data_IF_734982608194
#
_entry.id   IF_734982608194
#
_cell.length_a   1.000
_cell.length_b   1.000
_cell.length_c   1.000
_cell.angle_alpha   90.00
_cell.angle_beta   90.00
_cell.angle_gamma   90.00
#
_symmetry.space_group_name_H-M   'P 1'
#
loop_
_entity.id
_entity.type
_entity.pdbx_description
1 polymer ?
#
# COMPACT_ATOMS: atom_id res chain seq x y z
N UNK A 1 48.83 -13.71 -23.99
CA UNK A 1 48.23 -14.24 -22.63
C UNK A 1 47.25 -13.44 -23.70
N UNK A 2 45.59 -14.06 -23.96
CA UNK A 2 44.55 -12.92 -24.02
C UNK A 2 44.32 -12.89 -22.39
N UNK A 3 44.45 -11.39 -21.54
CA UNK A 3 43.55 -11.46 -20.57
C UNK A 3 41.52 -11.02 -21.32
N UNK A 4 41.12 -12.33 -21.12
CA UNK A 4 39.87 -11.93 -21.25
C UNK A 4 39.04 -11.55 -19.92
N UNK A 5 38.46 -10.10 -20.24
CA UNK A 5 37.56 -8.97 -18.92
C UNK A 5 36.50 -10.36 -18.59
N UNK A 6 36.29 -10.37 -17.48
CA UNK A 6 35.60 -10.95 -17.06
C UNK A 6 33.85 -10.66 -18.00
N UNK A 7 32.99 -11.14 -18.29
CA UNK A 7 31.73 -10.99 -18.94
C UNK A 7 30.75 -10.56 -17.72
N UNK A 8 30.71 -9.25 -17.18
CA UNK A 8 29.55 -8.73 -16.60
C UNK A 8 28.16 -9.65 -16.92
N UNK A 9 27.70 -10.79 -16.05
CA UNK A 9 26.45 -10.96 -16.56
C UNK A 9 25.44 -9.79 -16.51
N UNK A 10 24.76 -9.96 -17.54
CA UNK A 10 23.65 -8.76 -17.67
C UNK A 10 22.69 -9.32 -16.44
N UNK A 11 22.42 -8.93 -15.50
CA UNK A 11 20.97 -8.68 -15.42
C UNK A 11 19.79 -8.94 -15.51
N UNK A 12 19.46 -10.34 -16.01
CA UNK A 12 18.10 -10.09 -16.80
C UNK A 12 17.00 -9.83 -15.38
N UNK A 13 16.76 -8.43 -16.16
CA UNK A 13 15.72 -7.58 -15.11
C UNK A 13 14.26 -8.88 -15.59
N UNK A 14 14.57 -9.20 -14.24
CA UNK A 14 13.47 -10.43 -14.05
C UNK A 14 11.88 -9.63 -13.84
N UNK A 15 11.01 -10.10 -14.59
CA UNK A 15 9.64 -9.21 -14.72
C UNK A 15 8.83 -9.59 -13.40
N UNK A 16 8.32 -8.87 -12.76
CA UNK A 16 7.46 -9.15 -11.66
C UNK A 16 6.12 -9.85 -11.98
N UNK A 17 5.76 -11.32 -11.54
CA UNK A 17 4.42 -11.38 -11.95
C UNK A 17 3.36 -11.33 -10.80
N UNK A 18 1.86 -11.10 -11.08
CA UNK A 18 1.03 -10.61 -10.20
C UNK A 18 0.03 -11.90 -10.23
N UNK A 19 -0.12 -12.61 -9.32
CA UNK A 19 -0.54 -14.11 -9.32
C UNK A 19 -2.35 -13.40 -8.14
N UNK A 20 -3.42 -14.09 -8.70
CA UNK A 20 -4.46 -13.94 -8.02
C UNK A 20 -5.34 -15.38 -8.46
N UNK A 21 -6.54 -15.48 -7.20
CA UNK A 21 -7.08 -16.65 -7.26
C UNK A 21 -8.39 -16.91 -9.00
N UNK A 22 -8.52 -17.75 -9.42
CA UNK A 22 -9.44 -17.72 -10.24
C UNK A 22 -10.28 -18.31 -9.52
N UNK A 23 -11.96 -18.12 -9.36
CA UNK A 23 -12.70 -18.15 -8.59
C UNK A 23 -13.76 -19.08 -9.70
N UNK A 24 -13.32 -19.14 -11.16
CA UNK A 24 -14.71 -19.96 -11.83
C UNK A 24 -14.83 -21.16 -12.10
N UNK A 25 -14.03 -22.18 -10.73
CA UNK A 25 -14.32 -23.47 -10.66
C UNK A 25 -13.17 -24.70 -11.00
N UNK A 26 -11.73 -23.56 -11.05
CA UNK A 26 -10.35 -24.19 -10.77
C UNK A 26 -10.06 -23.52 -9.76
N UNK A 27 -9.53 -24.13 -9.01
CA UNK A 27 -8.46 -23.88 -7.57
C UNK A 27 -7.08 -23.12 -7.78
N UNK A 28 -6.64 -22.54 -9.08
CA UNK A 28 -5.89 -22.48 -9.94
C UNK A 28 -5.48 -21.24 -9.99
N UNK A 29 -3.71 -20.89 -9.27
CA UNK A 29 -3.69 -19.32 -9.80
C UNK A 29 -3.44 -18.77 -11.14
N UNK A 30 -3.99 -17.98 -11.32
CA UNK A 30 -3.61 -17.10 -12.93
C UNK A 30 -2.65 -16.17 -12.12
N UNK A 31 -1.76 -15.98 -13.45
CA UNK A 31 -1.00 -14.98 -13.23
C UNK A 31 -0.70 -13.81 -14.81
N UNK A 32 -0.43 -12.66 -14.17
CA UNK A 32 0.23 -11.32 -15.30
C UNK A 32 0.80 -11.45 -14.93
N UNK A 33 1.83 -10.39 -16.04
CA UNK A 33 3.11 -8.89 -15.42
C UNK A 33 1.93 -8.10 -14.32
N UNK A 34 3.65 -7.79 -13.89
CA UNK A 34 2.64 -6.70 -12.73
C UNK A 34 3.71 -5.59 -13.33
N UNK A 35 2.93 -4.89 -14.32
CA UNK A 35 3.20 -3.74 -14.66
C UNK A 35 2.62 -2.34 -14.22
N UNK A 36 3.08 -2.28 -13.00
CA UNK A 36 2.31 -1.63 -11.53
C UNK A 36 3.23 0.08 -12.09
N UNK A 37 2.89 1.18 -11.96
CA UNK A 37 3.88 2.23 -12.49
C UNK A 37 3.89 3.11 -10.93
N UNK A 38 3.76 2.78 -9.60
CA UNK A 38 3.71 3.29 -8.75
C UNK A 38 5.16 2.47 -8.06
N UNK A 39 6.53 3.45 -7.80
CA UNK A 39 7.40 2.84 -6.89
C UNK A 39 7.32 3.83 -5.49
N UNK A 40 8.62 3.16 -4.46
CA UNK A 40 8.63 3.88 -3.67
C UNK A 40 8.99 5.11 -3.49
N UNK A 41 9.58 5.68 -4.76
CA UNK A 41 9.95 7.70 -4.82
C UNK A 41 8.66 7.69 -5.15
N UNK A 42 7.96 7.49 -6.29
CA UNK A 42 6.36 8.25 -6.30
C UNK A 42 5.76 7.83 -5.11
N UNK A 43 5.45 7.57 -4.75
CA UNK A 43 4.59 7.30 -3.28
C UNK A 43 4.48 8.57 -2.69
N UNK A 44 3.29 9.13 -2.47
CA UNK A 44 2.60 10.56 -1.90
C UNK A 44 2.74 9.74 -0.55
N UNK A 45 3.49 9.49 0.66
CA UNK A 45 3.42 9.43 1.57
C UNK A 45 4.51 10.54 2.91
N UNK A 46 4.54 10.25 4.23
CA UNK A 46 5.17 10.47 5.18
C UNK A 46 6.57 9.79 4.51
N UNK A 47 7.83 11.15 4.65
CA UNK A 47 9.55 11.09 4.15
C UNK A 47 9.74 10.06 5.23
N UNK A 48 9.75 9.72 6.36
CA UNK A 48 10.30 9.47 7.68
C UNK A 48 9.60 7.60 7.55
N UNK A 49 8.25 7.49 7.48
CA UNK A 49 7.40 6.57 7.47
C UNK A 49 8.32 6.02 6.22
N UNK A 50 8.19 6.47 4.89
CA UNK A 50 9.22 5.86 3.79
C UNK A 50 10.33 5.22 3.90
N UNK A 51 11.08 6.22 4.28
CA UNK A 51 12.78 5.49 4.87
C UNK A 51 12.49 4.65 5.93
N UNK A 52 11.99 4.68 6.88
CA UNK A 52 11.67 2.83 8.01
C UNK A 52 11.49 1.93 7.06
N UNK A 53 10.68 1.97 6.42
CA UNK A 53 10.00 0.66 5.30
C UNK A 53 11.22 0.85 4.54
N UNK A 54 11.74 1.41 3.83
CA UNK A 54 12.80 0.77 2.93
C UNK A 54 13.78 0.21 3.90
N UNK A 55 13.96 1.24 4.92
CA UNK A 55 15.27 0.29 5.81
C UNK A 55 15.26 -0.77 5.93
N UNK A 56 14.08 -0.81 6.30
CA UNK A 56 13.19 -2.66 6.68
C UNK A 56 13.38 -3.40 5.96
N UNK A 57 12.94 -3.35 4.52
CA UNK A 57 12.98 -4.37 3.84
C UNK A 57 14.34 -4.43 3.00
N UNK A 58 15.62 -3.49 3.28
CA UNK A 58 16.91 -4.05 3.30
C UNK A 58 17.22 -4.86 3.94
N UNK A 59 16.52 -4.51 5.36
CA UNK A 59 17.11 -5.41 6.71
C UNK A 59 17.33 -6.66 6.25
N UNK A 60 15.89 -6.98 5.97
CA UNK A 60 15.00 -8.36 5.47
C UNK A 60 15.74 -9.19 4.58
N UNK A 61 15.78 -8.26 3.51
CA UNK A 61 16.74 -9.03 1.59
C UNK A 61 18.17 -9.63 2.90
N UNK A 62 18.71 -8.57 3.84
CA UNK A 62 19.94 -9.26 3.94
C UNK A 62 19.95 -10.06 5.08
N UNK A 63 18.94 -10.33 5.87
CA UNK A 63 19.22 -11.22 7.17
C UNK A 63 18.98 -12.77 6.80
N UNK A 64 19.24 -13.21 5.55
CA UNK A 64 18.80 -14.63 5.46
C UNK A 64 19.87 -16.02 6.46
N UNK A 65 21.06 -15.12 7.00
CA UNK A 65 21.59 -16.27 7.41
C UNK A 65 21.65 -15.89 9.09
N UNK A 66 20.98 -14.41 9.25
CA UNK A 66 20.52 -14.25 10.58
C UNK A 66 19.27 -15.10 11.28
N UNK A 67 18.26 -15.43 10.27
CA UNK A 67 16.92 -15.86 10.56
C UNK A 67 17.69 -17.55 10.80
N UNK A 68 18.12 -18.09 9.30
CA UNK A 68 18.79 -19.54 9.43
C UNK A 68 19.27 -19.99 10.87
N UNK A 69 20.16 -18.96 11.31
CA UNK A 69 21.10 -19.04 12.18
C UNK A 69 20.60 -19.49 13.76
N UNK A 70 19.25 -18.51 14.00
CA UNK A 70 18.25 -19.07 15.06
C UNK A 70 17.26 -19.55 14.92
N UNK A 71 17.37 -19.87 13.62
CA UNK A 71 16.12 -21.71 13.40
C UNK A 71 14.66 -21.02 13.16
N UNK A 72 14.81 -19.46 12.80
CA UNK A 72 13.54 -18.53 12.24
C UNK A 72 12.75 -19.23 11.06
N UNK A 73 11.55 -19.28 10.49
CA UNK A 73 11.81 -18.69 9.74
C UNK A 73 11.75 -17.84 8.67
N UNK A 74 12.17 -17.43 7.87
CA UNK A 74 12.96 -16.32 6.92
C UNK A 74 11.28 -15.51 5.92
N UNK A 75 10.58 -14.84 7.40
CA UNK A 75 9.32 -14.47 7.22
C UNK A 75 9.55 -12.85 7.62
N UNK A 76 8.79 -11.87 7.25
CA UNK A 76 8.27 -10.59 7.58
C UNK A 76 6.87 -10.43 7.21
N UNK A 77 6.10 -9.78 8.48
CA UNK A 77 4.96 -9.33 8.23
C UNK A 77 4.55 -7.95 7.97
N UNK A 78 3.56 -7.37 7.47
CA UNK A 78 3.46 -5.87 7.09
C UNK A 78 1.78 -5.67 7.13
N UNK A 79 1.18 -4.62 8.17
CA UNK A 79 0.09 -3.96 8.14
C UNK A 79 0.02 -3.14 7.82
N UNK A 80 -0.80 -2.72 6.59
CA UNK A 80 -1.18 -1.19 5.93
C UNK A 80 -2.56 -1.06 6.28
N UNK A 81 -2.98 -0.12 7.21
CA UNK A 81 -4.38 0.34 7.58
C UNK A 81 -3.95 1.93 7.46
N UNK A 82 -5.34 2.59 7.48
CA UNK A 82 -6.07 3.72 7.04
C UNK A 82 -7.14 4.25 5.68
N UNK A 83 -7.86 5.17 5.87
CA UNK A 83 -8.45 5.37 4.63
C UNK A 83 -8.77 4.69 3.27
N UNK A 84 -9.61 4.83 2.44
CA UNK A 84 -9.62 4.45 1.45
C UNK A 84 -8.71 5.06 0.42
N UNK A 85 -8.13 5.01 -0.75
CA UNK A 85 -7.52 5.96 -1.60
C UNK A 85 -6.39 6.55 -1.14
N UNK A 86 -5.58 5.93 0.01
CA UNK A 86 -4.21 6.00 0.71
C UNK A 86 -3.30 5.60 -0.26
N UNK A 87 -3.37 4.78 -1.11
CA UNK A 87 -2.47 3.94 -1.71
C UNK A 87 -2.07 2.87 -0.99
N UNK A 88 -2.63 1.59 -0.24
CA UNK A 88 -2.49 1.04 0.63
C UNK A 88 -1.88 -0.39 -0.63
N UNK A 89 -2.49 -0.28 -1.47
CA UNK A 89 -2.35 -1.33 -2.77
C UNK A 89 -1.77 -1.32 -3.31
N UNK A 90 -1.15 -0.24 -3.71
CA UNK A 90 -0.05 1.32 -4.46
C UNK A 90 1.28 0.85 -4.06
N UNK A 91 1.40 0.94 -2.69
CA UNK A 91 2.15 0.77 -1.78
C UNK A 91 3.05 -1.04 -1.77
N UNK A 92 1.73 -1.92 -1.99
CA UNK A 92 2.46 -3.49 -2.24
C UNK A 92 3.15 -3.41 -3.37
N UNK A 93 2.57 -2.99 -4.23
CA UNK A 93 2.62 -3.03 -5.89
C UNK A 93 4.60 -2.49 -6.11
N UNK A 94 4.53 -0.89 -5.10
CA UNK A 94 5.73 -0.44 -5.41
C UNK A 94 7.06 -1.01 -4.23
N UNK A 95 6.32 -2.29 -3.55
CA UNK A 95 7.21 -3.03 -2.63
C UNK A 95 7.83 -4.22 -3.42
N UNK A 96 6.77 -4.91 -4.58
CA UNK A 96 6.99 -6.40 -4.89
C UNK A 96 8.13 -5.83 -6.06
N UNK A 97 7.76 -4.68 -6.88
CA UNK A 97 8.66 -3.64 -7.91
C UNK A 97 10.29 -3.44 -7.18
N UNK A 98 9.85 -3.18 -6.25
CA UNK A 98 11.63 -2.94 -5.26
C UNK A 98 12.42 -4.34 -4.83
N UNK A 99 11.77 -5.16 -4.69
CA UNK A 99 12.31 -6.40 -4.24
C UNK A 99 12.14 -7.27 -5.24
N UNK A 100 11.82 -7.08 -6.38
CA UNK A 100 11.84 -8.17 -7.05
C UNK A 100 10.92 -9.31 -6.93
N UNK A 101 10.01 -9.22 -6.16
CA UNK A 101 9.13 -10.46 -5.44
C UNK A 101 8.00 -10.51 -6.23
N UNK A 102 7.59 -11.89 -6.81
CA UNK A 102 6.24 -11.82 -7.36
C UNK A 102 5.19 -11.70 -6.44
N UNK A 103 4.12 -10.86 -6.54
CA UNK A 103 2.69 -10.73 -5.87
C UNK A 103 1.65 -11.70 -5.96
N UNK A 104 1.20 -11.84 -4.53
CA UNK A 104 0.31 -13.52 -4.87
C UNK A 104 -1.04 -12.46 -3.81
N UNK A 105 -2.43 -11.84 -4.44
CA UNK A 105 -3.27 -11.43 -4.44
C UNK A 105 -4.14 -12.19 -3.69
N UNK A 106 -5.14 -11.95 -2.72
CA UNK A 106 -5.82 -12.89 -1.93
C UNK A 106 -6.85 -12.00 -1.57
N UNK A 107 -7.85 -11.33 -2.35
CA UNK A 107 -9.60 -10.84 -1.44
C UNK A 107 -10.19 -11.84 -0.85
N UNK A 108 -9.92 -11.69 0.66
CA UNK A 108 -11.06 -12.06 1.43
C UNK A 108 -12.68 -11.47 1.87
N UNK A 109 -12.56 -10.33 0.86
CA UNK A 109 -13.94 -9.86 0.99
C UNK A 109 -15.08 -10.74 0.50
N UNK A 110 -14.55 -11.17 -0.65
CA UNK A 110 -15.75 -12.29 -1.88
C UNK A 110 -15.97 -13.11 -0.69
N UNK A 111 -15.10 -14.21 0.37
CA UNK A 111 -16.29 -14.72 1.26
C UNK A 111 -17.12 -14.48 1.81
N UNK A 112 -16.91 -12.92 2.13
CA UNK A 112 -18.68 -12.42 3.08
C UNK A 112 -20.00 -12.57 2.52
N UNK A 113 -19.61 -12.01 1.28
CA UNK A 113 -21.40 -11.69 0.51
C UNK A 113 -22.06 -12.70 0.53
N UNK A 114 -21.37 -14.32 0.57
CA UNK A 114 -21.79 -16.27 0.84
C UNK A 114 -22.87 -15.81 2.32
N UNK A 115 -22.55 -14.82 3.35
CA UNK A 115 -23.37 -15.15 4.51
C UNK A 115 -24.78 -14.76 4.63
N UNK A 116 -25.58 -14.22 3.14
CA UNK A 116 -26.84 -13.54 3.76
C UNK A 116 -28.07 -14.68 2.99
N UNK A 117 -27.11 -15.52 1.99
CA UNK A 117 -27.76 -15.99 1.11
C UNK A 117 -27.78 -17.96 0.83
N UNK A 118 -28.46 -18.44 1.24
CA UNK A 118 -28.75 -20.28 1.29
C UNK A 118 -27.84 -20.78 1.99
N UNK A 119 -28.08 -21.32 2.63
CA UNK A 119 -27.58 -22.78 3.17
C UNK A 119 -27.90 -23.89 2.44
N UNK A 120 -26.98 -24.45 1.73
CA UNK A 120 -26.36 -26.17 0.93
C UNK A 120 -25.34 -25.90 0.15
N UNK A 121 -24.35 -26.34 1.16
CA UNK A 121 -23.38 -27.30 0.23
C UNK A 121 -21.71 -26.40 1.08
N UNK A 122 -20.98 -27.54 1.76
CA UNK A 122 -19.76 -27.39 2.20
C UNK A 122 -18.69 -27.19 1.33
N UNK A 123 -19.13 -25.67 0.95
CA UNK A 123 -17.49 -25.13 -0.39
C UNK A 123 -16.69 -24.51 0.72
N UNK A 124 -15.90 -24.43 0.39
CA UNK A 124 -14.01 -24.28 0.79
C UNK A 124 -14.36 -23.17 1.10
N UNK A 125 -14.79 -22.38 2.27
CA UNK A 125 -14.58 -20.73 2.05
C UNK A 125 -13.28 -20.58 3.56
N UNK A 126 -12.37 -19.82 2.47
CA UNK A 126 -11.18 -19.67 3.74
C UNK A 126 -11.61 -18.36 4.47
N UNK A 127 -11.46 -18.34 5.46
CA UNK A 127 -11.77 -17.73 6.99
C UNK A 127 -10.57 -17.18 7.11
N UNK A 128 -10.91 -15.55 7.64
CA UNK A 128 -9.50 -14.96 8.11
C UNK A 128 -8.91 -15.73 9.41
N UNK A 129 -9.75 -16.18 10.02
CA UNK A 129 -8.66 -17.38 11.43
C UNK A 129 -8.08 -18.20 10.64
N UNK A 130 -9.00 -19.29 9.45
CA UNK A 130 -8.54 -19.91 8.77
C UNK A 130 -6.84 -19.62 8.08
N UNK A 131 -6.93 -18.69 7.04
CA UNK A 131 -5.91 -18.20 7.17
C UNK A 131 -5.01 -17.52 8.34
N UNK A 132 -4.89 -17.16 9.10
CA UNK A 132 -3.74 -16.91 9.61
C UNK A 132 -3.78 -17.62 10.24
N UNK A 133 -4.29 -18.89 11.12
CA UNK A 133 -3.55 -19.91 11.65
C UNK A 133 -2.94 -20.61 10.29
N UNK A 134 -3.57 -20.75 9.69
CA UNK A 134 -2.41 -21.66 8.13
C UNK A 134 -1.17 -20.70 7.81
N UNK A 135 -0.95 -19.21 8.38
CA UNK A 135 0.44 -18.09 7.94
C UNK A 135 1.22 -18.49 9.29
N UNK A 136 0.50 -18.78 10.23
CA UNK A 136 1.31 -19.53 11.97
C UNK A 136 1.53 -20.65 11.62
N UNK A 137 1.20 -21.41 10.89
CA UNK A 137 1.32 -23.11 11.05
C UNK A 137 2.68 -23.54 10.43
N UNK A 138 2.80 -25.11 10.50
CA UNK A 138 3.89 -25.76 10.17
C UNK A 138 4.20 -25.28 8.30
N UNK A 139 3.21 -24.86 7.41
CA UNK A 139 4.00 -24.34 6.57
C UNK A 139 4.47 -23.08 6.66
N UNK A 140 4.48 -21.98 7.30
CA UNK A 140 5.58 -21.37 7.72
C UNK A 140 7.27 -21.68 7.88
N UNK A 141 7.54 -22.91 7.97
CA UNK A 141 8.46 -23.27 8.03
C UNK A 141 8.87 -24.40 6.85
N UNK A 142 8.21 -24.33 5.71
CA UNK A 142 8.46 -24.72 4.73
C UNK A 142 8.90 -23.65 3.41
N UNK A 143 10.05 -23.09 2.95
CA UNK A 143 10.18 -22.08 1.76
C UNK A 143 11.33 -21.54 2.40
N UNK A 144 11.69 -20.50 1.25
CA UNK A 144 12.56 -19.47 1.34
C UNK A 144 12.12 -18.25 1.85
N UNK A 145 12.40 -16.78 1.04
CA UNK A 145 12.13 -15.24 1.89
C UNK A 145 10.68 -15.15 1.32
N UNK A 146 9.85 -14.96 2.40
CA UNK A 146 8.23 -14.47 1.97
C UNK A 146 7.98 -12.97 2.80
N UNK A 147 7.40 -12.35 2.14
CA UNK A 147 7.01 -11.10 2.90
C UNK A 147 5.16 -11.27 2.65
N UNK A 148 4.65 -11.11 3.87
CA UNK A 148 3.24 -11.10 4.05
C UNK A 148 2.74 -9.46 4.14
N UNK A 149 2.15 -9.03 3.30
CA UNK A 149 1.27 -7.62 3.43
C UNK A 149 -0.21 -7.91 3.91
N UNK A 150 -0.97 -7.68 4.98
CA UNK A 150 -2.19 -7.36 5.06
C UNK A 150 -2.59 -5.42 4.74
N UNK A 151 -3.92 -5.54 4.14
CA UNK A 151 -4.04 -4.02 3.50
C UNK A 151 -5.73 -4.04 4.66
N UNK A 152 -5.94 -2.70 5.22
CA UNK A 152 -7.23 -2.85 5.82
C UNK A 152 -7.76 -1.18 5.94
N UNK A 153 -8.70 -1.22 5.60
CA UNK A 153 -9.47 0.33 6.18
C UNK A 153 -9.34 0.44 7.43
N UNK A 154 -9.06 -0.14 8.73
CA UNK A 154 -8.99 0.25 9.80
C UNK A 154 -7.98 -0.61 10.50
N UNK A 155 -7.74 -0.07 11.90
CA UNK A 155 -6.63 -1.43 12.43
C UNK A 155 -7.26 -2.17 13.11
N UNK A 156 -6.93 -3.39 12.79
CA UNK A 156 -7.62 -4.92 13.44
C UNK A 156 -6.82 -5.20 14.03
N UNK A 157 -7.03 -5.31 15.57
CA UNK A 157 -6.70 -5.98 16.56
C UNK A 157 -5.73 -7.47 16.38
N UNK A 158 -6.62 -8.15 15.66
CA UNK A 158 -6.59 -9.49 15.36
C UNK A 158 -5.09 -10.00 14.32
N UNK A 159 -4.58 -8.58 13.55
CA UNK A 159 -3.28 -8.81 13.10
C UNK A 159 -2.35 -7.76 13.72
N UNK A 160 -2.67 -7.59 14.68
CA UNK A 160 -1.70 -7.10 15.64
C UNK A 160 -0.39 -7.82 16.88
N UNK A 161 -1.14 -9.26 16.45
CA UNK A 161 -0.21 -9.97 17.00
C UNK A 161 1.64 -10.76 16.87
N UNK A 162 2.45 -9.96 17.80
CA UNK A 162 3.41 -10.75 17.41
C UNK A 162 4.04 -12.03 16.83
N UNK A 163 4.13 -11.89 15.72
CA UNK A 163 4.73 -13.30 14.31
C UNK A 163 3.69 -13.08 13.58
N UNK A 164 2.91 -12.61 13.40
CA UNK A 164 1.45 -12.33 12.39
C UNK A 164 2.27 -10.98 11.35
N UNK A 165 2.55 -10.09 12.21
CA UNK A 165 2.15 -8.96 11.98
C UNK A 165 3.65 -8.03 12.41
N UNK A 166 4.85 -7.70 11.78
CA UNK A 166 6.10 -7.38 12.17
C UNK A 166 6.20 -5.23 12.29
N UNK A 167 5.59 -5.16 11.59
CA UNK A 167 5.60 -3.71 11.21
C UNK A 167 4.60 -3.02 10.45
N UNK A 168 3.99 -2.15 11.29
CA UNK A 168 2.41 -1.49 10.85
C UNK A 168 3.11 -0.15 10.38
N UNK A 169 1.92 0.20 9.53
CA UNK A 169 2.25 1.82 8.50
C UNK A 169 0.73 1.84 8.58
N UNK A 170 0.63 3.33 9.21
CA UNK A 170 -0.28 3.86 9.14
C UNK A 170 -0.31 4.52 7.38
N UNK A 171 -1.34 4.52 6.49
CA UNK A 171 -1.65 5.16 5.23
C UNK A 171 -2.51 6.30 5.73
N UNK A 172 -2.12 7.56 6.09
CA UNK A 172 -3.00 8.58 6.37
C UNK A 172 -3.63 9.31 5.42
N UNK A 173 -4.22 10.63 6.13
CA UNK A 173 -4.95 11.43 4.77
C UNK A 173 -3.13 12.38 4.08
N UNK A 174 -3.28 13.07 3.39
CA UNK A 174 -2.69 13.35 2.31
C UNK A 174 -2.13 14.80 3.10
N UNK A 175 -0.05 14.62 3.15
CA UNK A 175 0.81 15.63 4.42
C UNK A 175 0.62 17.02 3.18
N UNK A 176 1.14 17.47 3.70
CA UNK A 176 1.81 18.71 2.70
C UNK A 176 2.83 18.08 1.76
N UNK A 177 4.03 16.95 2.87
CA UNK A 177 4.88 16.31 2.10
C UNK A 177 4.55 15.75 0.77
N UNK A 178 3.60 14.96 1.44
CA UNK A 178 2.82 13.85 0.53
C UNK A 178 2.39 14.40 -1.06
N UNK A 179 1.69 15.94 -0.62
CA UNK A 179 1.19 16.76 -1.66
C UNK A 179 2.41 17.38 -2.64
N UNK A 180 3.62 17.88 -2.00
CA UNK A 180 4.82 18.09 -2.73
C UNK A 180 5.49 16.51 -3.49
N UNK A 181 4.90 15.82 -3.42
CA UNK A 181 5.58 14.49 -4.21
C UNK A 181 4.72 14.77 -5.58
N UNK A 182 3.19 14.34 -4.59
CA UNK A 182 1.83 14.48 -6.11
C UNK A 182 2.14 15.62 -6.89
N UNK A 183 2.28 16.84 -6.86
CA UNK A 183 2.81 18.27 -7.60
C UNK A 183 3.97 17.82 -8.47
N UNK A 184 4.89 17.15 -8.04
CA UNK A 184 6.22 16.93 -8.61
C UNK A 184 5.93 15.98 -9.20
N UNK A 185 4.95 14.58 -9.14
CA UNK A 185 5.11 13.54 -10.05
C UNK A 185 3.87 13.95 -11.30
N UNK A 186 2.89 14.73 -11.09
CA UNK A 186 1.88 15.18 -11.94
C UNK A 186 2.38 16.19 -12.40
N UNK A 187 2.83 17.67 -12.28
CA UNK A 187 2.68 18.60 -12.66
C UNK A 187 4.55 19.26 -13.35
N UNK A 188 5.32 18.30 -12.42
CA UNK A 188 6.85 18.21 -12.42
C UNK A 188 7.11 19.97 -12.01
N UNK A 189 6.30 20.67 -10.99
CA UNK A 189 7.01 21.45 -10.29
C UNK A 189 7.49 21.33 -8.32
N UNK A 190 8.56 21.82 -8.20
CA UNK A 190 9.18 21.49 -7.27
C UNK A 190 8.90 23.28 -5.77
N UNK A 191 7.83 23.97 -6.51
CA UNK A 191 7.53 24.80 -5.58
C UNK A 191 6.31 25.91 -6.71
N UNK A 192 5.47 26.14 -5.48
CA UNK A 192 4.41 27.77 -6.64
C UNK A 192 4.00 28.62 -5.25
N UNK A 193 3.45 29.48 -6.07
CA UNK A 193 3.13 30.46 -4.97
C UNK A 193 2.08 30.34 -4.22
N UNK A 194 1.14 29.41 -4.73
CA UNK A 194 -0.40 28.72 -3.72
C UNK A 194 0.39 27.66 -2.64
N UNK A 195 1.37 27.01 -2.19
CA UNK A 195 1.85 26.61 -1.62
C UNK A 195 1.70 26.12 -0.51
N UNK A 196 1.33 27.84 -0.08
CA UNK A 196 1.22 28.06 1.46
C UNK A 196 0.02 28.12 1.69
N UNK A 197 -1.14 28.37 1.05
CA UNK A 197 -2.46 28.37 0.98
C UNK A 197 -2.97 26.95 1.31
N UNK A 198 -2.29 25.67 0.30
CA UNK A 198 -2.71 24.53 0.15
C UNK A 198 -1.64 23.58 1.87
N UNK A 199 -0.63 24.49 1.70
CA UNK A 199 -0.48 23.82 3.37
C UNK A 199 -1.44 24.36 4.46
N UNK A 200 -1.61 25.27 4.47
CA UNK A 200 -2.71 25.75 5.99
C UNK A 200 -4.20 25.07 5.24
N UNK A 201 -4.77 24.44 4.06
CA UNK A 201 -5.83 24.19 4.01
C UNK A 201 -5.94 22.76 4.21
N UNK A 202 -4.45 21.68 4.00
CA UNK A 202 -4.44 20.33 4.26
C UNK A 202 -4.01 20.40 5.84
N UNK A 203 -3.82 21.48 6.70
CA UNK A 203 -3.77 21.42 8.10
C UNK A 203 -4.84 21.18 8.50
N UNK A 204 -5.87 21.95 8.15
CA UNK A 204 -7.62 22.05 8.49
C UNK A 204 -8.30 20.55 8.33
N UNK A 205 -8.62 20.26 7.08
CA UNK A 205 -8.86 19.20 6.45
C UNK A 205 -8.41 17.90 5.59
N UNK A 206 -9.41 16.62 6.28
CA UNK A 206 -8.58 15.34 5.43
C UNK A 206 -9.01 15.30 4.20
N UNK A 207 -7.65 15.29 3.22
CA UNK A 207 -7.94 14.81 2.15
C UNK A 207 -6.92 13.40 1.65
N UNK A 208 -7.51 12.88 0.88
CA UNK A 208 -6.60 11.66 0.74
C UNK A 208 -5.50 11.50 -0.90
N UNK A 209 -4.13 11.08 -0.01
CA UNK A 209 -3.85 11.20 -1.34
C UNK A 209 -4.46 11.05 -2.93
N UNK A 210 -5.43 10.36 -3.22
CA UNK A 210 -6.18 9.97 -4.31
C UNK A 210 -7.81 11.38 -4.66
N UNK A 211 -7.34 11.84 -3.49
CA UNK A 211 -8.56 13.42 -3.89
C UNK A 211 -7.68 13.77 -4.61
N UNK A 212 -6.48 14.69 -3.51
CA UNK A 212 -5.80 15.57 -3.96
C UNK A 212 -5.09 14.74 -5.90
N UNK A 213 -4.77 14.41 -6.02
CA UNK A 213 -4.34 13.61 -7.00
C UNK A 213 -5.50 13.66 -8.26
N UNK A 214 -6.30 13.32 -7.79
CA UNK A 214 -7.95 13.20 -8.69
C UNK A 214 -8.08 15.07 -9.08
N UNK A 215 -7.85 16.13 -8.46
CA UNK A 215 -7.92 17.49 -8.90
C UNK A 215 -6.60 18.17 -9.78
N UNK A 216 -5.34 17.50 -9.67
CA UNK A 216 -4.27 17.96 -10.42
C UNK A 216 -4.10 17.11 -11.45
N UNK A 217 -4.76 16.06 -11.67
CA UNK A 217 -4.82 15.60 -12.95
C UNK A 217 -5.73 16.21 -14.20
N UNK A 218 -6.35 17.40 -13.45
CA UNK A 218 -7.44 18.02 -14.51
C UNK A 218 -7.07 19.05 -15.59
N UNK A 219 -5.83 19.47 -15.08
CA UNK A 219 -4.88 20.05 -16.09
C UNK A 219 -3.68 19.82 -15.87
N UNK A 220 -2.81 20.36 -16.64
CA UNK A 220 -1.99 20.33 -16.92
C UNK A 220 -0.50 21.62 -16.56
N UNK A 221 -1.81 22.64 -16.62
CA UNK A 221 -1.25 24.28 -16.26
C UNK A 221 -1.08 23.86 -14.74
N UNK A 222 0.18 24.50 -14.02
CA UNK A 222 -0.09 24.32 -12.63
C UNK A 222 -0.81 25.25 -11.78
N UNK A 223 -1.03 26.66 -12.06
CA UNK A 223 -2.02 27.39 -11.74
C UNK A 223 -3.25 26.80 -11.47
N UNK A 224 -3.85 26.73 -12.94
CA UNK A 224 -4.98 25.94 -13.29
C UNK A 224 -5.80 24.71 -11.92
N UNK A 225 -4.74 23.66 -12.26
CA UNK A 225 -4.58 22.54 -11.17
C UNK A 225 -4.07 22.78 -10.14
N UNK A 226 -3.43 23.63 -9.36
CA UNK A 226 -3.66 24.01 -7.85
C UNK A 226 -4.95 24.94 -7.49
N UNK A 227 -5.31 25.85 -8.41
CA UNK A 227 -6.63 26.23 -8.12
C UNK A 227 -7.56 25.33 -7.78
N UNK A 228 -8.02 24.59 -9.37
CA UNK A 228 -9.14 23.56 -8.66
C UNK A 228 -9.05 22.61 -7.29
N UNK A 229 -7.85 22.40 -6.81
CA UNK A 229 -7.08 21.86 -5.91
C UNK A 229 -7.61 22.62 -4.56
N UNK A 230 -7.42 23.94 -4.43
CA UNK A 230 -7.91 24.55 -3.38
C UNK A 230 -9.23 24.78 -3.14
N UNK A 231 -10.09 25.29 -4.46
CA UNK A 231 -11.50 25.22 -4.64
C UNK A 231 -12.18 24.00 -3.69
N UNK A 232 -11.88 23.02 -3.77
CA UNK A 232 -11.74 21.40 -3.58
C UNK A 232 -11.37 21.54 -2.11
N UNK A 233 -10.59 21.72 -1.23
CA UNK A 233 -9.75 21.92 -0.13
C UNK A 233 -10.88 22.63 0.88
N UNK A 234 -11.23 23.66 0.05
CA UNK A 234 -12.34 25.01 0.73
C UNK A 234 -13.86 24.38 1.02
N UNK A 235 -14.24 23.71 -0.36
CA UNK A 235 -15.70 23.01 -0.30
C UNK A 235 -15.74 22.30 1.13
N UNK A 236 -14.51 21.21 0.85
CA UNK A 236 -14.28 20.31 2.43
C UNK A 236 -14.44 21.46 3.98
N UNK A 237 -13.79 22.20 4.00
CA UNK A 237 -13.40 23.03 5.31
C UNK A 237 -14.95 23.71 5.22
N UNK A 238 -15.52 24.01 4.63
CA UNK A 238 -16.87 24.33 4.84
C UNK A 238 -18.50 23.38 5.28
N UNK A 239 -17.75 22.60 4.40
CA UNK A 239 -19.02 21.26 4.68
C UNK A 239 -18.78 21.13 6.29
N UNK A 240 -16.98 20.67 7.06
CA UNK A 240 -16.49 20.74 8.25
C UNK A 240 -17.18 21.97 9.51
N UNK A 241 -17.28 23.02 8.90
CA UNK A 241 -17.70 23.82 9.91
C UNK A 241 -19.15 23.92 9.85
N UNK A 242 -19.92 23.35 9.01
CA UNK A 242 -21.81 23.23 9.09
C UNK A 242 -21.85 22.68 9.88
N UNK A 243 -21.21 21.06 9.70
CA UNK A 243 -21.54 20.00 10.48
C UNK A 243 -20.78 20.00 12.08
N UNK A 244 -20.40 20.74 12.62
CA UNK A 244 -20.06 21.51 13.87
C UNK A 244 -20.78 22.43 14.47
N UNK A 245 -21.28 22.97 13.42
CA UNK A 245 -22.56 24.26 13.91
C UNK A 245 -23.56 23.46 14.10
N UNK A 246 -24.40 22.45 13.88
CA UNK A 246 -25.83 21.81 13.66
C UNK A 246 -25.60 20.95 15.09
N UNK A 247 -24.64 20.33 15.21
CA UNK A 247 -24.09 19.37 16.29
C UNK A 247 -24.47 20.07 17.37
N UNK A 248 -23.92 21.35 17.61
CA UNK A 248 -23.93 22.50 18.61
C UNK A 248 -25.43 22.92 18.95
N UNK A 249 -26.41 22.73 17.89
CA UNK A 249 -27.76 23.16 17.98
C UNK A 249 -28.81 22.27 18.69
N UNK A 250 -28.29 20.73 19.09
CA UNK A 250 -28.62 19.50 18.99
C UNK A 250 -28.76 19.40 20.52
N UNK A 251 -28.07 20.40 21.31
CA UNK A 251 -27.80 20.00 22.91
C UNK A 251 -28.26 20.87 23.68
#
# INVERSE_FOLDING_TARGET
MFYKKPRRKKEETKAVRLHTVDYNGTDYWSSVILNHPATLETMAMDSEAKRELIEDLDMFINSKDYYRRVGRAWKRGYLFYGPPGTGKSSLVAAMANYLKFDAYDLDLRENREFESEARTAEEDKITLSGLLNFIDGLWSSCGDERIIVFTSNHKDPLLLRPGRTDVHLEMSYCSFSGFRTLASNYLKIEDHKLYGVIEELLGNVQATPADVAGELVKSDNADIALQSLIRHLQSKETELDQSQTECSRDN
#
